data_IF_517641303717
#
_entry.id   IF_517641303717
#
_cell.length_a   1.000
_cell.length_b   1.000
_cell.length_c   1.000
_cell.angle_alpha   90.00
_cell.angle_beta   90.00
_cell.angle_gamma   90.00
#
_symmetry.space_group_name_H-M   'P 1'
#
loop_
_entity.id
_entity.type
_entity.pdbx_description
1 polymer ?
#
# COMPACT_ATOMS: atom_id res chain seq x y z
N UNK A 1 31.81 -39.07 32.19
CA UNK A 1 31.07 -39.37 30.59
C UNK A 1 30.02 -38.09 30.65
N UNK A 2 30.11 -37.25 30.07
CA UNK A 2 29.18 -35.53 30.33
C UNK A 2 28.54 -35.79 28.65
N UNK A 3 26.94 -36.20 29.69
CA UNK A 3 26.00 -36.11 28.94
C UNK A 3 25.43 -35.00 28.00
N UNK A 4 25.45 -34.35 26.88
CA UNK A 4 25.70 -33.72 26.15
C UNK A 4 23.93 -33.79 25.76
N UNK A 5 23.23 -32.95 26.86
CA UNK A 5 21.79 -32.71 26.48
C UNK A 5 21.72 -31.89 24.84
N UNK A 6 20.17 -32.95 24.41
CA UNK A 6 19.28 -32.75 23.35
C UNK A 6 19.12 -30.97 23.09
N UNK A 7 19.98 -30.68 21.96
CA UNK A 7 19.18 -29.28 21.43
C UNK A 7 18.98 -29.10 19.92
N UNK A 8 17.26 -29.33 20.64
CA UNK A 8 16.10 -29.65 19.69
C UNK A 8 15.05 -28.51 19.76
N UNK A 9 15.25 -27.45 20.42
CA UNK A 9 14.18 -26.05 21.10
C UNK A 9 13.90 -25.17 19.59
N UNK A 10 14.51 -24.89 18.76
CA UNK A 10 14.43 -24.13 17.43
C UNK A 10 13.41 -24.68 16.86
N UNK A 11 13.05 -25.88 16.61
CA UNK A 11 11.93 -26.29 15.83
C UNK A 11 10.10 -25.76 16.19
N UNK A 12 9.96 -26.39 17.85
CA UNK A 12 9.20 -26.08 18.45
C UNK A 12 9.05 -24.27 18.79
N UNK A 13 9.78 -23.52 19.02
CA UNK A 13 9.75 -22.34 18.93
C UNK A 13 9.20 -21.37 17.74
N UNK A 14 9.93 -22.19 16.61
CA UNK A 14 9.09 -21.67 15.13
C UNK A 14 7.86 -22.16 15.09
N UNK A 15 7.16 -23.21 15.07
CA UNK A 15 6.35 -23.72 15.08
C UNK A 15 5.07 -23.19 15.81
N UNK A 16 5.31 -22.59 17.19
CA UNK A 16 4.55 -21.75 17.92
C UNK A 16 4.30 -20.23 17.55
N UNK A 17 5.35 -20.16 17.01
CA UNK A 17 5.37 -18.31 16.76
C UNK A 17 4.84 -18.95 15.00
N UNK A 18 4.36 -19.75 14.70
CA UNK A 18 4.00 -19.84 12.89
C UNK A 18 2.22 -19.67 13.25
N UNK A 19 2.30 -20.16 14.33
CA UNK A 19 0.84 -20.77 14.96
C UNK A 19 -0.05 -19.49 15.06
N UNK A 20 0.96 -18.59 16.50
CA UNK A 20 0.85 -17.88 16.74
C UNK A 20 0.58 -16.30 15.48
N UNK A 21 1.40 -16.49 14.63
CA UNK A 21 1.38 -15.59 12.95
C UNK A 21 -0.03 -15.81 12.39
N UNK A 22 -0.33 -16.75 11.90
CA UNK A 22 -1.52 -17.41 11.71
C UNK A 22 -2.80 -16.86 12.85
N UNK A 23 -2.57 -17.08 13.98
CA UNK A 23 -3.89 -16.52 14.62
C UNK A 23 -3.80 -15.14 14.75
N UNK A 24 -3.07 -13.99 14.64
CA UNK A 24 -2.85 -13.01 14.66
C UNK A 24 -3.78 -12.44 13.34
N UNK A 25 -3.32 -12.86 12.37
CA UNK A 25 -3.85 -12.72 11.15
C UNK A 25 -5.59 -12.68 10.88
N UNK A 26 -5.08 -14.52 11.53
CA UNK A 26 -6.84 -14.38 11.39
C UNK A 26 -7.73 -14.23 12.20
N UNK A 27 -7.60 -13.32 13.28
CA UNK A 27 -8.00 -12.74 14.24
C UNK A 27 -8.59 -11.45 13.67
N UNK A 28 -7.10 -10.27 12.86
CA UNK A 28 -7.53 -9.01 12.18
C UNK A 28 -8.37 -9.46 11.07
N UNK A 29 -8.50 -10.67 10.39
CA UNK A 29 -8.83 -10.79 8.76
C UNK A 29 -11.23 -10.64 9.47
N UNK A 30 -10.95 -11.10 10.69
CA UNK A 30 -11.86 -12.02 11.47
C UNK A 30 -12.84 -10.31 12.07
N UNK A 31 -12.22 -10.10 12.92
CA UNK A 31 -12.26 -8.24 12.96
C UNK A 31 -12.83 -6.91 11.82
N UNK A 32 -11.86 -7.57 10.78
CA UNK A 32 -12.37 -6.88 9.51
C UNK A 32 -13.48 -7.07 8.94
N UNK A 33 -14.49 -8.20 8.69
CA UNK A 33 -15.49 -8.70 8.33
C UNK A 33 -16.27 -8.47 9.14
N UNK A 34 -15.67 -8.42 10.51
CA UNK A 34 -17.26 -7.90 11.02
C UNK A 34 -17.86 -6.98 11.45
N UNK A 35 -16.59 -5.91 11.35
CA UNK A 35 -16.56 -4.38 11.04
C UNK A 35 -18.04 -4.02 10.04
N UNK A 36 -17.33 -4.79 8.72
CA UNK A 36 -18.11 -4.52 7.57
C UNK A 36 -18.99 -5.22 7.44
N UNK A 37 -19.61 -6.12 8.27
CA UNK A 37 -21.00 -6.61 7.85
C UNK A 37 -21.92 -6.17 8.92
N UNK A 38 -21.07 -5.87 9.79
CA UNK A 38 -21.61 -4.88 11.11
C UNK A 38 -22.53 -3.63 10.66
N UNK A 39 -21.19 -2.97 9.84
CA UNK A 39 -21.79 -1.89 8.98
C UNK A 39 -22.78 -2.01 8.24
N UNK A 40 -22.46 -2.48 7.13
CA UNK A 40 -23.39 -3.11 6.34
C UNK A 40 -25.05 -3.14 7.12
N UNK A 41 -25.44 -4.00 8.00
CA UNK A 41 -26.66 -4.04 8.86
C UNK A 41 -27.00 -3.06 9.46
N UNK A 42 -26.40 -2.42 9.24
CA UNK A 42 -26.19 -0.91 10.12
C UNK A 42 -27.15 -0.02 9.25
N UNK A 43 -26.60 0.15 7.97
CA UNK A 43 -27.40 1.09 7.28
C UNK A 43 -28.66 0.24 6.30
N UNK A 44 -28.35 -0.77 7.08
CA UNK A 44 -29.88 -1.53 5.69
C UNK A 44 -30.63 -1.13 6.90
N UNK A 45 -30.35 -1.67 7.83
CA UNK A 45 -31.74 -1.56 9.30
C UNK A 45 -32.08 -0.08 9.33
N UNK A 46 -31.86 1.29 8.65
CA UNK A 46 -32.10 2.80 8.69
C UNK A 46 -32.93 3.03 7.27
N UNK A 47 -32.77 1.77 6.36
CA UNK A 47 -32.93 2.11 4.72
C UNK A 47 -31.85 3.21 4.18
N UNK A 48 -30.89 2.68 4.68
CA UNK A 48 -29.50 3.99 3.81
C UNK A 48 -28.83 2.99 3.24
N UNK A 49 -28.69 2.16 3.03
CA UNK A 49 -27.94 1.10 2.17
C UNK A 49 -27.27 1.76 1.17
N UNK A 50 -28.35 2.56 -0.23
CA UNK A 50 -27.31 3.48 -1.03
C UNK A 50 -26.35 4.29 -0.69
N UNK A 51 -26.46 4.85 0.90
CA UNK A 51 -25.09 5.79 1.25
C UNK A 51 -23.95 5.27 1.56
N UNK A 52 -24.18 3.61 2.22
CA UNK A 52 -23.35 2.63 2.73
C UNK A 52 -22.50 2.36 1.35
N UNK A 53 -23.41 1.86 0.28
CA UNK A 53 -22.74 1.57 -1.41
C UNK A 53 -21.92 2.60 -1.63
N UNK A 54 -22.48 4.17 -1.83
CA UNK A 54 -21.61 5.37 -2.01
C UNK A 54 -20.54 5.26 -1.25
N UNK A 55 -20.37 5.43 0.16
CA UNK A 55 -19.10 5.50 0.49
C UNK A 55 -18.24 4.72 0.57
N UNK A 56 -18.42 3.02 0.15
CA UNK A 56 -17.64 2.23 -0.26
C UNK A 56 -16.89 2.55 -1.44
N UNK A 57 -17.92 2.78 -2.67
CA UNK A 57 -17.24 3.32 -3.67
C UNK A 57 -16.39 4.89 -3.80
N UNK A 58 -16.62 5.08 -3.23
CA UNK A 58 -15.61 6.31 -3.30
C UNK A 58 -14.78 6.17 -2.94
N UNK A 59 -14.45 5.22 -1.39
CA UNK A 59 -13.28 5.15 -0.68
C UNK A 59 -12.35 3.95 -1.88
N UNK A 60 -13.11 3.16 -2.25
CA UNK A 60 -12.88 2.31 -3.45
C UNK A 60 -12.16 2.91 -4.77
N UNK A 61 -12.70 4.02 -5.08
CA UNK A 61 -12.26 4.90 -6.38
C UNK A 61 -11.54 5.47 -5.78
N UNK A 62 -11.39 6.17 -4.54
CA UNK A 62 -9.76 7.14 -4.65
C UNK A 62 -8.74 5.99 -3.95
N UNK A 63 -8.66 4.67 -3.80
CA UNK A 63 -7.79 3.98 -3.45
C UNK A 63 -7.31 3.45 -4.88
N UNK A 64 -7.98 3.25 -5.97
CA UNK A 64 -8.03 3.09 -7.63
C UNK A 64 -6.83 4.57 -7.83
N UNK A 65 -7.47 5.35 -8.17
CA UNK A 65 -7.47 6.35 -9.07
C UNK A 65 -5.79 7.02 -8.09
N UNK A 66 -5.76 6.96 -6.67
CA UNK A 66 -4.64 7.66 -6.29
C UNK A 66 -3.23 6.37 -6.34
N UNK A 67 -3.74 5.03 -6.01
CA UNK A 67 -2.62 4.11 -6.69
C UNK A 67 -2.47 4.11 -8.11
N UNK A 68 -2.74 4.27 -8.91
CA UNK A 68 -2.72 4.23 -10.33
C UNK A 68 -2.11 5.48 -10.73
N UNK A 69 -1.92 6.20 -10.05
CA UNK A 69 -1.51 7.81 -10.29
C UNK A 69 0.04 7.50 -9.59
N UNK A 70 -0.11 7.09 -8.68
CA UNK A 70 1.13 6.73 -7.97
C UNK A 70 2.26 5.57 -8.38
N UNK A 71 1.43 4.83 -9.39
CA UNK A 71 2.05 3.68 -9.91
C UNK A 71 2.50 3.83 -11.07
N UNK A 72 1.73 4.55 -11.94
CA UNK A 72 2.61 5.29 -12.81
C UNK A 72 3.18 6.06 -12.93
N UNK A 73 3.82 6.96 -11.99
CA UNK A 73 5.00 8.12 -11.67
C UNK A 73 6.19 7.22 -11.22
N UNK A 74 5.82 6.35 -10.69
CA UNK A 74 7.27 5.80 -9.84
C UNK A 74 7.49 4.08 -10.92
N UNK A 75 6.37 3.81 -11.57
CA UNK A 75 6.82 2.81 -12.75
C UNK A 75 7.96 3.47 -13.45
N UNK A 76 7.42 4.98 -13.74
CA UNK A 76 7.90 5.88 -15.07
C UNK A 76 9.41 5.82 -14.74
N UNK A 77 9.41 6.18 -13.32
CA UNK A 77 10.48 6.92 -12.71
C UNK A 77 11.64 5.74 -12.96
N UNK A 78 11.33 4.78 -12.17
CA UNK A 78 11.63 3.11 -11.89
C UNK A 78 12.58 2.65 -13.78
N UNK A 79 11.94 2.98 -14.37
CA UNK A 79 11.49 2.60 -16.09
C UNK A 79 12.89 3.20 -16.25
N UNK A 80 12.87 5.04 -16.09
CA UNK A 80 13.77 5.89 -16.66
C UNK A 80 15.05 5.43 -15.55
N UNK A 81 15.59 5.06 -14.14
CA UNK A 81 16.53 5.39 -13.39
C UNK A 81 17.39 3.94 -14.02
N UNK A 82 16.15 2.64 -14.66
CA UNK A 82 16.79 1.84 -15.01
C UNK A 82 17.61 1.77 -16.42
N UNK A 83 17.10 2.87 -17.39
CA UNK A 83 17.71 3.29 -18.85
C UNK A 83 18.93 4.03 -18.61
N UNK A 84 18.56 4.86 -18.13
CA UNK A 84 19.58 6.26 -17.69
C UNK A 84 20.73 5.62 -16.85
N UNK A 85 20.64 4.28 -16.04
CA UNK A 85 22.10 3.84 -15.98
C UNK A 85 22.27 3.49 -16.54
N UNK A 86 24.07 4.34 -16.96
CA UNK A 86 25.09 3.53 -18.53
C UNK A 86 25.74 2.53 -17.22
N UNK A 87 25.71 1.71 -17.90
CA UNK A 87 26.46 0.98 -17.61
C UNK A 87 28.19 1.09 -16.98
N UNK A 88 28.16 1.54 -15.88
CA UNK A 88 29.89 1.80 -15.30
C UNK A 88 30.36 1.27 -15.30
N UNK A 89 31.02 1.32 -16.78
CA UNK A 89 31.92 -0.36 -17.46
C UNK A 89 33.14 0.97 -17.65
N UNK A 90 32.95 2.06 -17.37
CA UNK A 90 34.34 2.51 -17.59
C UNK A 90 35.41 2.66 -16.22
N UNK A 91 35.30 1.42 -15.43
CA UNK A 91 36.38 0.71 -14.34
C UNK A 91 36.45 -0.55 -14.76
N UNK A 92 35.24 -1.54 -15.35
CA UNK A 92 35.21 -2.72 -15.99
C UNK A 92 36.76 -3.31 -16.68
N UNK A 93 37.70 -1.84 -17.42
CA UNK A 93 39.27 -2.48 -18.09
C UNK A 93 40.14 -3.13 -17.39
N UNK A 94 39.79 -3.13 -15.88
CA UNK A 94 41.25 -3.27 -15.13
C UNK A 94 40.92 -4.17 -14.08
N UNK A 95 39.96 -5.23 -13.81
CA UNK A 95 40.40 -6.01 -12.78
C UNK A 95 39.76 -7.52 -13.22
N UNK A 96 39.91 -8.66 -12.99
CA UNK A 96 39.13 -9.35 -14.31
C UNK A 96 38.98 -10.73 -12.82
N UNK A 97 39.35 -10.41 -11.55
CA UNK A 97 38.58 -11.25 -10.18
C UNK A 97 37.77 -10.26 -8.97
N UNK A 98 36.54 -9.42 -9.59
CA UNK A 98 36.19 -8.62 -8.35
C UNK A 98 35.31 -9.37 -7.90
N UNK A 99 34.83 -9.45 -6.90
CA UNK A 99 33.61 -10.44 -6.10
C UNK A 99 32.10 -9.50 -6.33
N UNK A 100 32.72 -8.25 -6.33
CA UNK A 100 31.51 -7.24 -6.35
C UNK A 100 31.23 -7.17 -7.82
N UNK A 101 31.23 -8.18 -8.98
CA UNK A 101 30.99 -7.60 -10.19
C UNK A 101 29.64 -9.02 -10.21
N UNK A 102 30.01 -10.19 -9.31
CA UNK A 102 28.58 -11.59 -9.61
C UNK A 102 27.60 -10.73 -8.26
N UNK A 103 27.80 -9.81 -7.80
CA UNK A 103 27.11 -8.70 -6.54
C UNK A 103 25.91 -7.92 -7.43
N UNK A 104 26.97 -7.61 -8.41
CA UNK A 104 26.17 -6.09 -9.49
C UNK A 104 24.91 -7.12 -10.59
N UNK A 105 25.77 -8.07 -11.21
CA UNK A 105 24.84 -9.23 -11.79
C UNK A 105 23.50 -9.49 -11.34
N UNK A 106 23.71 -9.87 -9.93
CA UNK A 106 23.03 -10.94 -9.27
C UNK A 106 21.66 -10.09 -8.66
N UNK A 107 21.99 -8.37 -8.48
CA UNK A 107 21.40 -7.26 -8.25
C UNK A 107 20.10 -6.91 -9.12
N UNK A 108 21.14 -6.49 -10.58
CA UNK A 108 20.52 -6.20 -11.72
C UNK A 108 19.23 -6.83 -12.14
N UNK A 109 19.37 -8.34 -12.44
CA UNK A 109 18.69 -9.20 -12.67
C UNK A 109 17.42 -9.56 -12.02
N UNK A 110 17.53 -9.64 -10.42
CA UNK A 110 16.66 -9.67 -9.78
C UNK A 110 16.00 -7.89 -9.78
N UNK A 111 16.31 -7.06 -9.57
CA UNK A 111 15.42 -5.87 -9.60
C UNK A 111 14.61 -5.67 -10.46
N UNK A 112 15.23 -5.78 -12.09
CA UNK A 112 14.14 -5.65 -12.95
C UNK A 112 13.41 -6.63 -12.85
N UNK A 113 13.29 -7.87 -12.32
CA UNK A 113 11.88 -9.00 -12.03
C UNK A 113 11.40 -8.12 -10.83
N UNK A 114 11.23 -7.76 -9.93
CA UNK A 114 10.78 -6.99 -8.69
C UNK A 114 10.58 -5.63 -9.26
N UNK A 115 11.06 -5.32 -10.07
CA UNK A 115 10.52 -3.58 -10.35
C UNK A 115 8.94 -3.64 -10.27
N UNK A 116 8.37 -4.55 -10.66
CA UNK A 116 7.39 -4.30 -10.90
C UNK A 116 6.17 -4.31 -9.74
N UNK A 117 6.32 -5.36 -9.38
CA UNK A 117 5.99 -5.91 -7.84
C UNK A 117 5.86 -5.03 -7.18
N UNK A 118 7.32 -4.43 -6.69
CA UNK A 118 7.50 -3.23 -5.52
C UNK A 118 6.97 -1.70 -6.37
N UNK A 119 7.20 -1.54 -7.42
CA UNK A 119 6.15 -0.79 -7.71
C UNK A 119 4.58 -0.83 -7.29
N UNK A 120 3.46 -1.89 -8.07
CA UNK A 120 2.14 -1.84 -7.42
C UNK A 120 2.40 -1.90 -5.83
N UNK A 121 3.04 -2.76 -5.17
CA UNK A 121 2.50 -2.73 -3.81
C UNK A 121 2.73 -1.60 -3.05
N UNK A 122 4.72 -0.71 -3.73
CA UNK A 122 4.60 0.60 -2.85
C UNK A 122 3.35 1.86 -3.64
N UNK A 123 2.83 1.75 -4.64
CA UNK A 123 1.55 2.36 -5.67
C UNK A 123 0.33 2.19 -4.44
N UNK A 124 -0.37 1.07 -4.12
CA UNK A 124 -1.05 0.53 -3.58
C UNK A 124 -1.14 0.98 -2.12
N UNK A 125 0.19 0.69 -1.43
CA UNK A 125 0.39 1.39 0.34
C UNK A 125 -0.29 2.76 0.23
N UNK A 126 0.42 3.70 -0.77
CA UNK A 126 0.16 4.55 -1.06
C UNK A 126 -0.83 5.82 -1.23
N UNK A 127 -1.72 5.07 -1.79
CA UNK A 127 -2.81 5.14 -2.37
C UNK A 127 -3.98 4.41 -1.03
N UNK A 128 -3.86 3.52 0.05
CA UNK A 128 -4.32 3.40 0.60
C UNK A 128 -5.05 4.53 1.58
N UNK A 129 -3.64 5.62 1.92
CA UNK A 129 -3.97 6.75 2.35
C UNK A 129 -5.02 7.50 2.01
N UNK A 130 -5.49 7.32 0.57
CA UNK A 130 -6.29 8.31 -0.01
C UNK A 130 -7.72 7.73 0.72
N UNK A 131 -8.52 7.07 1.21
CA UNK A 131 -8.98 6.19 1.35
C UNK A 131 -9.80 6.93 2.75
N UNK A 132 -8.61 7.36 3.42
CA UNK A 132 -9.09 8.33 4.82
C UNK A 132 -9.90 9.85 4.00
N UNK A 133 -10.01 10.27 3.18
CA UNK A 133 -10.45 11.64 2.03
C UNK A 133 -11.87 11.40 1.64
N UNK A 134 -12.34 10.47 1.56
CA UNK A 134 -13.77 10.06 1.25
C UNK A 134 -14.75 11.08 1.51
N UNK A 135 -14.53 11.57 2.63
CA UNK A 135 -15.33 12.11 3.28
C UNK A 135 -15.31 13.72 2.49
N UNK A 136 -14.12 14.57 2.46
CA UNK A 136 -14.12 15.45 2.06
C UNK A 136 -13.87 15.47 0.39
N UNK A 137 -13.76 14.47 -0.15
CA UNK A 137 -14.49 13.90 -1.59
C UNK A 137 -15.46 14.17 -2.05
N UNK A 138 -16.54 13.89 -1.01
CA UNK A 138 -17.72 13.34 -1.27
C UNK A 138 -18.83 15.14 -0.96
N UNK A 139 -18.15 15.85 0.08
CA UNK A 139 -18.24 17.02 0.72
C UNK A 139 -17.77 18.23 -0.41
N UNK A 140 -17.03 17.90 -1.61
CA UNK A 140 -16.55 18.75 -2.54
C UNK A 140 -17.51 18.38 -3.72
N UNK A 141 -17.79 17.05 -4.08
CA UNK A 141 -18.40 16.51 -4.96
C UNK A 141 -20.18 17.27 -4.73
N UNK A 142 -20.60 17.19 -3.75
CA UNK A 142 -21.78 17.54 -3.10
C UNK A 142 -21.96 18.99 -2.56
N UNK A 143 -20.99 20.19 -3.10
CA UNK A 143 -21.23 21.30 -2.11
C UNK A 143 -22.64 22.30 -2.75
N UNK A 144 -22.96 22.55 -1.90
CA UNK A 144 -24.36 23.22 -1.94
C UNK A 144 -23.87 24.33 -1.00
N UNK A 145 -24.63 25.56 -2.21
CA UNK A 145 -24.26 27.01 -1.52
C UNK A 145 -24.94 27.69 -0.07
N UNK A 146 -24.20 27.84 0.87
CA UNK A 146 -24.87 28.03 1.95
C UNK A 146 -25.46 29.59 2.28
N UNK A 147 -25.54 30.43 0.87
CA UNK A 147 -25.35 31.59 1.10
C UNK A 147 -24.74 32.79 2.03
N UNK A 148 -23.87 32.29 2.95
CA UNK A 148 -22.75 32.70 3.80
C UNK A 148 -21.62 32.72 3.07
N UNK A 149 -21.41 34.21 2.78
CA UNK A 149 -19.85 34.75 2.03
C UNK A 149 -19.06 34.92 3.37
N UNK A 150 -17.58 34.32 3.17
CA UNK A 150 -16.91 34.60 4.01
C UNK A 150 -16.58 36.19 3.56
N UNK A 151 -16.00 36.56 4.82
CA UNK A 151 -15.67 38.12 5.15
C UNK A 151 -14.01 38.57 4.08
N UNK A 152 -13.39 37.41 4.35
CA UNK A 152 -12.28 37.95 3.69
C UNK A 152 -11.65 37.90 1.94
N UNK A 153 -12.40 36.34 1.22
CA UNK A 153 -12.26 36.27 0.07
C UNK A 153 -13.45 36.17 -0.74
N UNK A 154 -14.67 36.82 0.09
CA UNK A 154 -15.89 36.70 -0.28
C UNK A 154 -16.54 35.28 -1.55
N UNK A 155 -15.64 34.23 -1.24
CA UNK A 155 -16.30 32.90 -1.43
C UNK A 155 -17.22 32.71 -0.45
N UNK A 156 -18.22 31.57 -0.84
CA UNK A 156 -19.57 31.14 -0.08
C UNK A 156 -18.80 30.03 0.28
N UNK A 157 -19.13 29.95 2.06
CA UNK A 157 -17.93 28.85 3.02
C UNK A 157 -18.24 27.19 2.62
N UNK A 158 -19.92 27.04 1.69
CA UNK A 158 -19.89 25.94 0.60
C UNK A 158 -18.05 25.76 -0.08
N UNK A 159 -17.52 26.55 -0.39
CA UNK A 159 -16.27 26.15 -1.17
C UNK A 159 -14.75 25.68 -0.48
N UNK A 160 -15.03 25.33 0.79
CA UNK A 160 -13.94 25.05 1.55
C UNK A 160 -14.48 23.89 2.04
#
# INVERSE_FOLDING_TARGET
MVNIGNLNTNSERRGFSFIVFIAIIGFSLARGIANFYTNYLWFDSVGLESVWVKILLTRTALVGATSLIAFIFIFTNLRLATRATPVMDIFEAFDSDDPLARFRNFVSERFARFRLTGAVALSLFLGAGASTLWEQVLLFLNQQGFGVSDPVFNYDVASY
#
